data_IF_121003412411
#
_entry.id   IF_121003412411
#
_cell.length_a   1.000
_cell.length_b   1.000
_cell.length_c   1.000
_cell.angle_alpha   90.00
_cell.angle_beta   90.00
_cell.angle_gamma   90.00
#
_symmetry.space_group_name_H-M   'P 1'
#
loop_
_entity.id
_entity.type
_entity.pdbx_description
1 polymer ?
#
# COMPACT_ATOMS: atom_id res chain seq x y z
N UNK A 1 8.23 -28.02 -2.56
CA UNK A 1 9.22 -27.39 -1.83
C UNK A 1 9.18 -25.62 -1.83
N UNK A 2 8.62 -24.48 -2.50
CA UNK A 2 8.67 -23.29 -1.78
C UNK A 2 7.26 -23.58 -0.82
N UNK A 3 5.90 -24.00 -0.65
CA UNK A 3 4.99 -24.02 0.20
C UNK A 3 5.93 -24.29 1.59
N UNK A 4 6.89 -25.27 1.52
CA UNK A 4 7.03 -25.69 2.65
C UNK A 4 7.91 -25.03 3.51
N UNK A 5 9.03 -23.97 2.80
CA UNK A 5 10.10 -23.30 3.03
C UNK A 5 9.24 -21.89 3.73
N UNK A 6 7.86 -21.92 3.06
CA UNK A 6 7.28 -20.64 3.31
C UNK A 6 6.63 -20.43 4.77
N UNK A 7 6.12 -22.10 4.54
CA UNK A 7 5.57 -21.82 5.84
C UNK A 7 6.18 -22.50 7.08
N UNK A 8 7.42 -22.64 6.87
CA UNK A 8 8.97 -22.69 8.34
C UNK A 8 8.96 -21.18 8.34
N UNK A 9 9.33 -20.57 7.35
CA UNK A 9 9.72 -18.77 7.67
C UNK A 9 8.58 -18.41 8.52
N UNK A 10 7.10 -18.55 8.01
CA UNK A 10 5.89 -18.02 8.37
C UNK A 10 5.49 -18.12 9.96
N UNK A 11 5.91 -19.59 10.55
CA UNK A 11 6.04 -19.96 11.75
C UNK A 11 6.69 -19.53 12.47
N UNK A 12 8.13 -19.60 11.96
CA UNK A 12 9.03 -18.76 12.48
C UNK A 12 9.03 -17.69 13.37
N UNK A 13 8.54 -16.84 12.59
CA UNK A 13 7.93 -15.30 12.33
C UNK A 13 7.13 -15.63 13.39
N UNK A 14 6.01 -16.05 13.53
CA UNK A 14 5.09 -15.99 14.28
C UNK A 14 5.25 -16.70 15.67
N UNK A 15 6.25 -17.31 15.42
CA UNK A 15 6.73 -18.18 17.22
C UNK A 15 7.33 -17.04 17.90
N UNK A 16 8.33 -15.69 17.09
CA UNK A 16 8.74 -14.91 17.62
C UNK A 16 8.11 -13.63 17.86
N UNK A 17 6.47 -13.12 17.58
CA UNK A 17 5.42 -12.87 17.92
C UNK A 17 5.30 -11.57 16.37
N UNK A 18 6.57 -12.21 15.57
CA UNK A 18 6.41 -11.21 14.22
C UNK A 18 5.50 -11.79 13.09
N UNK A 19 4.23 -10.59 12.77
CA UNK A 19 3.38 -10.98 11.76
C UNK A 19 3.65 -10.26 10.77
N UNK A 20 3.90 -11.05 9.65
CA UNK A 20 3.91 -11.28 8.26
C UNK A 20 2.84 -9.97 7.50
N UNK A 21 3.04 -8.59 6.83
CA UNK A 21 1.68 -8.21 5.62
C UNK A 21 2.38 -8.70 4.21
N UNK A 22 1.66 -9.06 4.01
CA UNK A 22 1.31 -9.26 2.19
C UNK A 22 0.91 -8.29 2.22
N UNK A 23 1.15 -8.62 0.14
CA UNK A 23 0.79 -7.48 -0.63
C UNK A 23 -0.06 -7.91 -1.49
N UNK A 24 -0.90 -7.52 -1.97
CA UNK A 24 -1.45 -8.08 -3.32
C UNK A 24 -2.44 -6.84 -4.43
N UNK A 25 -2.25 -7.28 -5.72
CA UNK A 25 -2.76 -6.04 -6.65
C UNK A 25 -4.20 -5.93 -6.77
N UNK A 26 -5.33 -5.36 -6.99
CA UNK A 26 -6.71 -5.83 -6.94
C UNK A 26 -6.51 -6.38 -8.27
N UNK A 27 -6.06 -6.31 -9.23
CA UNK A 27 -6.23 -6.96 -10.64
C UNK A 27 -5.38 -8.16 -11.08
N UNK A 28 -5.25 -8.89 -11.75
CA UNK A 28 -4.66 -9.85 -11.91
C UNK A 28 -4.10 -9.60 -13.53
N UNK A 29 -2.78 -10.00 -13.65
CA UNK A 29 -2.35 -9.96 -14.92
C UNK A 29 -2.91 -10.49 -16.38
N UNK A 30 -2.91 -9.90 -17.31
CA UNK A 30 -3.28 -10.72 -18.64
C UNK A 30 -3.37 -11.70 -18.87
N UNK A 31 -1.72 -11.97 -18.81
CA UNK A 31 -1.18 -13.21 -18.98
C UNK A 31 -0.84 -14.52 -17.34
N UNK A 32 -1.69 -13.87 -16.64
CA UNK A 32 -2.30 -14.76 -15.45
C UNK A 32 -2.74 -16.15 -15.39
N UNK A 33 -2.79 -17.17 -14.70
CA UNK A 33 -3.41 -18.03 -14.83
C UNK A 33 -4.74 -18.06 -14.55
N UNK A 34 -5.62 -17.07 -13.87
CA UNK A 34 -6.78 -16.82 -13.85
C UNK A 34 -7.33 -16.41 -14.92
N UNK A 35 -7.18 -14.97 -15.39
CA UNK A 35 -7.59 -14.99 -16.89
C UNK A 35 -6.96 -16.12 -17.77
N UNK A 36 -6.31 -16.86 -18.14
CA UNK A 36 -6.69 -17.52 -19.09
C UNK A 36 -7.15 -19.04 -18.84
N UNK A 37 -7.63 -19.25 -17.63
CA UNK A 37 -8.31 -21.14 -17.36
C UNK A 37 -9.80 -20.21 -16.76
N UNK A 38 -10.17 -18.74 -16.49
CA UNK A 38 -11.63 -18.24 -16.39
C UNK A 38 -11.75 -16.98 -16.64
N UNK A 39 -11.85 -16.97 -17.72
CA UNK A 39 -11.85 -15.88 -18.36
C UNK A 39 -13.53 -15.07 -18.42
N UNK A 40 -14.43 -15.98 -17.83
CA UNK A 40 -15.94 -15.87 -18.07
C UNK A 40 -15.46 -15.12 -16.57
N UNK A 41 -14.83 -14.98 -15.65
CA UNK A 41 -14.61 -13.97 -14.49
C UNK A 41 -14.36 -12.03 -14.96
N UNK A 42 -13.99 -12.00 -16.30
CA UNK A 42 -13.09 -10.82 -16.81
C UNK A 42 -14.44 -10.08 -17.82
N UNK A 43 -14.21 -9.17 -18.13
CA UNK A 43 -14.88 -8.38 -18.97
C UNK A 43 -14.37 -8.75 -20.66
N UNK A 44 -14.54 -9.81 -20.72
CA UNK A 44 -14.46 -10.45 -22.48
C UNK A 44 -15.44 -10.51 -23.66
N UNK A 45 -14.64 -10.12 -24.81
CA UNK A 45 -15.43 -10.33 -25.96
C UNK A 45 -15.52 -11.63 -26.19
N UNK A 46 -16.14 -11.90 -27.99
CA UNK A 46 -16.53 -13.51 -27.81
C UNK A 46 -15.42 -13.92 -28.29
N UNK A 47 -14.20 -13.46 -28.68
CA UNK A 47 -12.82 -14.07 -28.66
C UNK A 47 -11.95 -14.35 -27.41
N UNK A 48 -12.68 -13.55 -26.42
CA UNK A 48 -11.93 -13.90 -24.99
C UNK A 48 -10.53 -12.68 -24.75
N UNK A 49 -11.03 -11.61 -25.42
CA UNK A 49 -9.70 -10.61 -25.56
C UNK A 49 -10.40 -9.60 -24.50
N UNK A 50 -9.94 -8.82 -23.80
CA UNK A 50 -10.76 -7.80 -22.87
C UNK A 50 -10.89 -6.56 -23.75
N UNK A 51 -12.34 -6.18 -23.11
CA UNK A 51 -13.25 -4.99 -23.82
C UNK A 51 -12.76 -3.94 -23.19
N UNK A 52 -12.11 -3.94 -21.92
CA UNK A 52 -11.58 -3.06 -21.53
C UNK A 52 -10.12 -3.33 -20.57
N UNK A 53 -9.28 -2.08 -19.94
CA UNK A 53 -8.58 -2.61 -19.21
C UNK A 53 -8.64 -1.28 -18.13
N UNK A 54 -7.83 -1.99 -16.97
CA UNK A 54 -8.02 -1.33 -16.04
C UNK A 54 -6.68 -0.07 -15.96
N UNK A 55 -6.48 1.15 -15.25
CA UNK A 55 -6.01 2.18 -15.23
C UNK A 55 -6.06 3.21 -14.47
N UNK A 56 -5.36 4.35 -14.53
CA UNK A 56 -6.10 5.75 -13.98
C UNK A 56 -5.65 6.68 -14.72
N UNK A 57 -6.86 7.91 -14.20
CA UNK A 57 -7.09 8.44 -15.28
C UNK A 57 -5.88 9.49 -15.66
N UNK A 58 -5.81 10.56 -16.31
CA UNK A 58 -4.76 11.99 -16.28
C UNK A 58 -5.20 12.34 -15.26
N UNK A 59 -3.73 13.17 -14.10
CA UNK A 59 -3.77 14.01 -13.34
C UNK A 59 -2.82 14.69 -13.28
N UNK A 60 -2.28 15.21 -12.00
CA UNK A 60 -0.70 16.80 -11.86
C UNK A 60 0.00 15.75 -12.71
N UNK A 61 0.63 14.48 -11.99
CA UNK A 61 1.47 13.53 -12.24
C UNK A 61 2.03 13.42 -13.76
N UNK A 62 0.30 12.82 -14.38
CA UNK A 62 0.73 12.05 -15.48
C UNK A 62 -0.72 12.75 -16.37
N UNK A 63 0.00 13.27 -17.31
CA UNK A 63 -0.85 14.04 -18.86
C UNK A 63 -1.87 13.37 -19.06
N UNK A 64 -0.87 11.69 -19.64
CA UNK A 64 -1.87 11.21 -20.22
C UNK A 64 -2.81 9.50 -19.30
N UNK A 65 -2.71 10.12 -17.81
CA UNK A 65 -2.82 8.78 -17.08
C UNK A 65 -2.24 7.69 -16.66
N UNK A 66 -2.31 6.53 -16.30
CA UNK A 66 -1.82 5.80 -16.30
C UNK A 66 -2.49 4.12 -16.87
N UNK A 67 -1.78 3.60 -18.20
CA UNK A 67 -2.93 2.54 -18.66
C UNK A 67 -2.17 1.47 -17.99
N UNK A 68 -2.49 0.27 -17.12
CA UNK A 68 -2.28 -0.93 -16.88
C UNK A 68 -2.11 -2.15 -17.17
N UNK A 69 -3.33 -1.95 -18.28
CA UNK A 69 -3.17 -3.06 -19.24
C UNK A 69 -4.09 -4.66 -18.75
N UNK A 70 -4.69 -4.44 -17.49
CA UNK A 70 -4.85 -5.82 -16.81
C UNK A 70 -6.48 -5.94 -17.21
N UNK A 71 -7.07 -7.13 -17.53
CA UNK A 71 -8.07 -6.79 -17.59
C UNK A 71 -9.26 -6.76 -16.29
N UNK A 72 -10.21 -5.94 -16.48
CA UNK A 72 -10.87 -6.05 -15.64
C UNK A 72 -12.66 -6.55 -15.51
N UNK A 73 -12.96 -7.44 -13.91
CA UNK A 73 -13.59 -7.97 -13.69
C UNK A 73 -14.99 -7.85 -14.15
N UNK A 74 -15.94 -8.75 -14.27
CA UNK A 74 -16.85 -8.76 -14.88
C UNK A 74 -17.70 -8.97 -13.35
N UNK A 75 -18.10 -8.02 -12.79
CA UNK A 75 -18.81 -7.74 -10.92
C UNK A 75 -19.63 -8.36 -11.12
N UNK A 76 -20.92 -8.52 -12.88
CA UNK A 76 -21.98 -9.04 -12.22
C UNK A 76 -22.13 -10.47 -11.93
N UNK A 77 -21.00 -11.14 -12.98
CA UNK A 77 -20.99 -12.64 -12.81
C UNK A 77 -20.11 -12.93 -11.42
N UNK A 78 -19.25 -12.34 -10.97
CA UNK A 78 -18.78 -12.39 -9.91
C UNK A 78 -19.45 -12.10 -8.68
N UNK A 79 -21.23 -11.27 -8.52
CA UNK A 79 -21.94 -11.25 -7.81
C UNK A 79 -22.85 -12.36 -8.02
N UNK A 80 -23.24 -12.80 -9.19
CA UNK A 80 -23.72 -14.00 -9.24
C UNK A 80 -23.22 -15.27 -8.59
N UNK A 81 -21.76 -15.63 -8.21
CA UNK A 81 -21.23 -16.84 -7.79
C UNK A 81 -20.84 -16.17 -6.52
N UNK A 82 -21.14 -15.43 -6.07
CA UNK A 82 -21.29 -14.93 -4.35
C UNK A 82 -19.84 -14.76 -4.44
N UNK A 83 -19.59 -13.68 -4.79
CA UNK A 83 -18.05 -14.07 -5.43
C UNK A 83 -16.30 -15.08 -4.74
N UNK A 84 -17.24 -16.23 -5.17
CA UNK A 84 -16.93 -17.40 -4.99
C UNK A 84 -14.97 -17.23 -5.13
N UNK A 85 -14.73 -16.30 -6.12
CA UNK A 85 -13.00 -16.34 -6.51
C UNK A 85 -12.29 -15.58 -5.66
N UNK A 86 -12.55 -14.54 -4.93
CA UNK A 86 -12.58 -13.28 -4.26
C UNK A 86 -12.59 -14.04 -2.89
N UNK A 87 -13.49 -14.61 -2.06
CA UNK A 87 -13.20 -15.64 -1.08
C UNK A 87 -12.05 -16.53 -1.00
N UNK A 88 -11.79 -17.31 -1.88
CA UNK A 88 -10.63 -18.43 -1.98
C UNK A 88 -9.76 -17.39 -2.24
N UNK A 89 -9.18 -16.18 -3.20
CA UNK A 89 -8.45 -15.40 -2.83
C UNK A 89 -7.84 -14.75 -1.76
N UNK A 90 -8.90 -13.99 -1.03
CA UNK A 90 -8.45 -13.99 0.73
C UNK A 90 -8.57 -14.66 1.02
N UNK A 91 -8.82 -16.13 1.32
CA UNK A 91 -8.56 -16.89 2.20
C UNK A 91 -7.18 -17.59 2.02
N UNK A 92 -6.46 -17.95 0.95
CA UNK A 92 -5.24 -18.48 0.39
C UNK A 92 -4.04 -17.34 0.83
N UNK A 93 -4.56 -15.83 0.88
CA UNK A 93 -3.56 -14.69 1.14
C UNK A 93 -3.12 -14.82 2.56
N UNK A 94 -4.29 -15.66 3.60
CA UNK A 94 -4.10 -15.14 4.99
C UNK A 94 -3.97 -16.42 5.35
N UNK A 95 -3.59 -17.37 4.43
CA UNK A 95 -3.05 -18.79 5.03
C UNK A 95 -1.43 -18.21 4.76
N UNK A 96 -1.12 -17.87 3.78
CA UNK A 96 0.53 -17.34 3.39
C UNK A 96 0.99 -16.11 4.60
N UNK A 97 -0.18 -15.54 4.37
CA UNK A 97 0.04 -13.53 5.31
C UNK A 97 -0.53 -13.85 6.62
N UNK A 98 -0.51 -13.04 7.65
CA UNK A 98 -1.26 -12.53 8.84
C UNK A 98 -1.61 -11.43 8.62
N UNK A 99 -1.64 -10.49 7.62
CA UNK A 99 -2.44 -9.38 7.26
C UNK A 99 -1.79 -9.30 5.95
N UNK A 100 -3.05 -8.62 4.85
CA UNK A 100 -3.19 -8.84 3.65
C UNK A 100 -3.08 -7.10 3.00
N UNK A 101 -2.33 -6.65 2.75
CA UNK A 101 -2.69 -5.20 1.84
C UNK A 101 -3.01 -5.66 0.64
N UNK A 102 -4.39 -5.04 0.32
CA UNK A 102 -5.17 -4.87 -1.35
C UNK A 102 -4.75 -3.42 -1.80
N UNK A 103 -3.75 -3.57 -3.11
CA UNK A 103 -3.72 -2.53 -3.60
C UNK A 103 -4.39 -1.86 -4.71
N UNK A 104 -4.26 -0.48 -4.80
CA UNK A 104 -5.39 -0.07 -5.26
C UNK A 104 -7.16 -0.39 -4.94
N UNK A 105 -7.35 -0.29 -3.67
CA UNK A 105 -8.53 -0.36 -2.97
C UNK A 105 -9.53 0.11 -3.39
N UNK A 106 -9.52 1.47 -3.99
CA UNK A 106 -10.36 2.27 -4.60
C UNK A 106 -11.11 1.70 -5.48
N UNK A 107 -10.68 1.01 -6.15
CA UNK A 107 -10.78 0.42 -7.63
C UNK A 107 -13.05 -1.17 -7.56
N UNK A 108 -12.51 -1.17 -5.75
CA UNK A 108 -13.92 -1.85 -5.35
C UNK A 108 -14.87 -1.10 -5.47
N UNK A 109 -14.63 0.60 -5.09
CA UNK A 109 -16.17 1.40 -5.32
C UNK A 109 -15.75 1.91 -6.78
N UNK A 110 -15.25 2.74 -7.07
CA UNK A 110 -15.23 2.85 -9.05
C UNK A 110 -13.69 2.58 -9.35
N UNK A 111 -13.67 1.77 -9.92
CA UNK A 111 -12.60 1.95 -11.03
C UNK A 111 -12.69 2.27 -12.72
N UNK A 112 -11.16 2.41 -12.97
CA UNK A 112 -10.88 2.97 -14.33
C UNK A 112 -11.11 2.16 -15.35
N UNK A 113 -12.18 2.40 -16.48
CA UNK A 113 -12.13 1.60 -17.48
C UNK A 113 -11.86 2.59 -18.66
N UNK A 114 -10.75 1.44 -19.50
CA UNK A 114 -10.19 2.25 -21.04
C UNK A 114 -10.37 1.07 -21.48
N UNK A 115 -10.31 1.72 -23.18
CA UNK A 115 -10.61 0.87 -23.69
C UNK A 115 -9.70 -0.33 -24.22
N UNK A 116 -9.94 -1.26 -24.46
CA UNK A 116 -8.51 -1.90 -24.94
C UNK A 116 -8.14 -1.94 -26.54
N UNK A 117 -6.61 -1.48 -26.27
CA UNK A 117 -6.11 -1.29 -27.30
C UNK A 117 -5.81 0.23 -27.53
N UNK A 118 -6.23 0.88 -26.54
CA UNK A 118 -5.69 2.60 -26.28
C UNK A 118 -4.37 2.40 -26.20
N UNK A 119 -3.73 3.52 -26.45
CA UNK A 119 -2.64 3.90 -26.49
C UNK A 119 -2.07 4.73 -25.16
N UNK A 120 -2.76 5.14 -24.45
CA UNK A 120 -3.36 5.98 -23.22
C UNK A 120 -4.33 5.76 -22.27
N UNK A 121 -4.59 6.31 -21.15
CA UNK A 121 -5.38 6.35 -20.36
C UNK A 121 -6.65 7.69 -20.71
N UNK A 122 -6.50 8.43 -21.40
CA UNK A 122 -7.19 9.67 -21.71
C UNK A 122 -8.82 9.13 -21.84
N UNK A 123 -9.09 8.23 -22.61
CA UNK A 123 -10.41 8.01 -23.32
C UNK A 123 -11.14 7.16 -22.14
N UNK A 124 -10.42 6.54 -20.93
CA UNK A 124 -11.23 6.05 -20.12
C UNK A 124 -12.42 6.37 -19.47
N UNK A 125 -13.30 5.70 -18.75
CA UNK A 125 -14.11 6.60 -17.63
C UNK A 125 -14.22 5.47 -16.45
N UNK A 126 -14.72 5.91 -15.67
CA UNK A 126 -15.27 5.56 -14.37
C UNK A 126 -16.26 4.78 -14.26
N UNK A 127 -16.51 3.86 -13.64
CA UNK A 127 -17.45 2.60 -13.50
C UNK A 127 -17.78 2.28 -12.61
N UNK A 128 -18.73 1.80 -11.51
CA UNK A 128 -19.00 1.06 -10.75
C UNK A 128 -18.45 -0.31 -10.06
N UNK A 129 -17.88 -0.25 -9.14
CA UNK A 129 -17.45 -1.89 -8.53
C UNK A 129 -18.51 -2.61 -7.50
N UNK A 130 -18.05 -3.17 -7.12
CA UNK A 130 -19.41 -4.22 -5.69
C UNK A 130 -19.35 -3.39 -4.47
N UNK A 131 -18.69 -2.72 -4.42
CA UNK A 131 -18.58 -2.10 -2.83
C UNK A 131 -18.55 -2.74 -1.63
N UNK A 132 -19.41 -2.82 -1.19
CA UNK A 132 -19.70 -3.71 -0.06
C UNK A 132 -20.45 -4.94 -0.01
N UNK A 133 -20.91 -4.98 -1.33
CA UNK A 133 -21.64 -6.31 -1.21
C UNK A 133 -20.38 -7.39 -1.16
N UNK A 134 -19.15 -7.18 -1.96
CA UNK A 134 -18.15 -8.03 -1.99
C UNK A 134 -17.54 -8.10 -0.40
N UNK A 135 -17.18 -6.98 0.41
CA UNK A 135 -17.06 -7.24 1.79
C UNK A 135 -17.70 -8.19 2.98
N UNK A 136 -18.86 -7.67 2.76
CA UNK A 136 -19.97 -8.59 3.34
C UNK A 136 -19.99 -9.92 2.95
N UNK A 137 -19.58 -10.57 1.73
CA UNK A 137 -19.39 -12.04 1.40
C UNK A 137 -17.79 -12.45 1.86
N UNK A 138 -17.26 -11.29 1.88
CA UNK A 138 -15.91 -11.80 2.54
C UNK A 138 -15.49 -12.30 4.04
N UNK A 139 -16.48 -10.97 4.30
CA UNK A 139 -16.82 -11.29 6.19
C UNK A 139 -17.50 -12.40 6.47
N UNK A 140 -17.80 -13.30 5.28
CA UNK A 140 -18.21 -14.75 6.25
C UNK A 140 -17.38 -15.74 6.45
N UNK A 141 -15.80 -15.63 6.00
CA UNK A 141 -14.56 -16.09 6.68
C UNK A 141 -14.36 -15.39 8.10
N UNK A 142 -14.15 -16.09 9.25
CA UNK A 142 -14.52 -15.45 10.50
C UNK A 142 -12.75 -15.40 10.49
N UNK A 143 -11.98 -15.61 9.56
CA UNK A 143 -10.37 -15.10 9.10
C UNK A 143 -10.18 -13.32 8.60
N UNK A 144 -11.04 -13.10 8.14
CA UNK A 144 -11.59 -11.41 7.77
C UNK A 144 -11.72 -10.79 8.85
N UNK A 145 -11.17 -10.21 9.04
CA UNK A 145 -11.70 -8.93 10.17
C UNK A 145 -10.87 -7.45 10.20
N UNK A 146 -11.80 -6.92 10.57
CA UNK A 146 -10.47 -5.14 10.60
C UNK A 146 -9.25 -5.16 10.43
N UNK A 147 -8.49 -6.26 11.20
CA UNK A 147 -7.03 -6.03 11.20
C UNK A 147 -6.50 -7.23 10.06
N UNK A 148 -6.86 -7.67 9.32
CA UNK A 148 -6.51 -8.74 8.10
C UNK A 148 -6.02 -8.25 7.20
N UNK A 149 -6.99 -7.18 6.91
CA UNK A 149 -7.27 -6.66 5.36
C UNK A 149 -6.34 -4.94 5.80
N UNK A 150 -5.43 -4.63 5.30
CA UNK A 150 -5.38 -2.84 4.34
C UNK A 150 -5.76 -2.62 3.31
N UNK A 151 -6.64 -1.40 3.59
CA UNK A 151 -7.50 -1.17 2.30
C UNK A 151 -5.83 -0.02 1.56
N UNK A 152 -5.24 -0.38 0.91
CA UNK A 152 -4.66 1.40 0.11
C UNK A 152 -5.38 1.95 -1.05
N UNK A 153 -5.75 3.22 0.36
CA UNK A 153 -6.42 4.68 -0.14
C UNK A 153 -5.84 5.41 -0.57
N UNK A 154 -5.04 5.35 -1.21
CA UNK A 154 -3.87 6.42 -1.57
C UNK A 154 -4.29 7.51 -2.58
N UNK A 155 -3.90 8.26 -3.19
CA UNK A 155 -4.23 9.40 -4.11
C UNK A 155 -5.74 10.00 -3.85
N UNK A 156 -6.19 10.51 -5.07
CA UNK A 156 -7.15 11.35 -5.00
C UNK A 156 -8.32 9.91 -4.92
N UNK A 157 -9.23 11.09 -3.15
CA UNK A 157 -9.87 10.18 -2.95
C UNK A 157 -11.39 10.81 -2.97
N UNK A 158 -12.18 9.79 -3.37
CA UNK A 158 -13.60 10.52 -3.29
C UNK A 158 -14.81 10.18 -2.08
N UNK A 159 -15.61 11.32 -2.01
CA UNK A 159 -16.15 10.72 -0.78
C UNK A 159 -16.47 9.31 -1.04
N UNK A 160 -17.50 8.86 -1.74
CA UNK A 160 -17.76 7.48 -1.56
C UNK A 160 -16.41 6.65 -1.48
N UNK A 161 -15.36 6.35 -1.71
CA UNK A 161 -14.13 5.50 -1.69
C UNK A 161 -14.06 6.29 0.16
N UNK A 162 -13.84 7.10 0.70
CA UNK A 162 -13.76 7.28 2.28
C UNK A 162 -14.50 6.66 2.39
N UNK A 163 -16.01 6.59 2.40
CA UNK A 163 -17.57 5.78 2.97
C UNK A 163 -17.38 4.65 3.04
N UNK A 164 -16.64 4.05 1.61
CA UNK A 164 -16.26 2.42 1.41
C UNK A 164 -15.32 2.12 2.69
N UNK A 165 -14.30 2.75 2.47
CA UNK A 165 -12.93 2.25 3.55
C UNK A 165 -13.76 2.11 4.99
N UNK A 166 -14.61 3.44 5.22
CA UNK A 166 -15.20 3.24 7.03
C UNK A 166 -15.83 1.93 6.58
N UNK A 167 -16.53 2.15 5.82
CA UNK A 167 -17.92 0.94 6.06
C UNK A 167 -17.24 -0.65 6.14
N UNK A 168 -16.17 -0.77 5.27
CA UNK A 168 -15.38 -1.81 5.33
C UNK A 168 -14.39 -2.22 7.25
N UNK A 169 -14.53 -1.65 7.45
CA UNK A 169 -13.95 -1.54 8.86
C UNK A 169 -12.38 -1.62 8.64
N UNK A 170 -11.67 -1.64 7.60
CA UNK A 170 -10.73 -1.52 7.72
C UNK A 170 -9.96 -0.75 7.65
N UNK A 171 -8.38 -0.95 8.32
CA UNK A 171 -7.28 0.41 8.22
C UNK A 171 -7.12 0.74 6.57
N UNK A 172 -7.45 2.13 6.54
CA UNK A 172 -6.74 2.95 5.39
C UNK A 172 -5.33 3.38 5.50
N UNK A 173 -4.61 3.62 4.38
CA UNK A 173 -3.27 4.06 4.29
C UNK A 173 -2.93 5.16 4.54
N UNK A 174 -1.58 6.03 4.96
CA UNK A 174 -1.52 7.06 5.51
C UNK A 174 0.46 7.15 5.51
N UNK A 175 1.04 8.18 4.47
CA UNK A 175 2.26 8.27 4.13
C UNK A 175 2.86 9.74 4.13
N UNK A 176 4.07 9.97 5.09
CA UNK A 176 4.58 10.45 5.40
C UNK A 176 5.07 11.58 4.83
N UNK A 177 5.58 11.09 3.24
CA UNK A 177 6.17 11.68 2.10
C UNK A 177 5.05 12.02 1.55
N UNK A 178 3.58 12.45 1.80
CA UNK A 178 2.66 13.14 1.27
C UNK A 178 2.48 14.16 2.20
N UNK A 179 2.77 13.89 3.30
CA UNK A 179 2.38 15.34 4.09
C UNK A 179 2.68 16.55 4.11
N UNK A 180 3.92 16.59 3.16
CA UNK A 180 4.40 18.16 2.82
C UNK A 180 4.13 19.00 1.26
N UNK A 181 2.97 18.84 0.89
CA UNK A 181 2.56 19.27 0.03
C UNK A 181 2.25 20.59 0.28
N UNK A 182 3.12 21.56 0.04
CA UNK A 182 2.63 22.88 -0.21
C UNK A 182 1.58 23.73 -0.57
N UNK A 183 0.93 23.00 -1.42
CA UNK A 183 -0.29 23.02 -2.29
C UNK A 183 -1.51 22.70 -1.83
N UNK A 184 -1.32 21.50 -0.95
CA UNK A 184 -2.29 20.74 -0.17
C UNK A 184 -3.04 21.35 0.88
N UNK A 185 -4.42 21.11 1.31
CA UNK A 185 -4.84 21.37 2.88
C UNK A 185 -4.23 21.04 4.39
N UNK A 186 -2.94 20.08 3.61
CA UNK A 186 -2.54 19.25 4.80
C UNK A 186 -3.35 17.97 5.40
N UNK A 187 -3.90 16.98 4.17
CA UNK A 187 -4.88 15.92 4.71
C UNK A 187 -4.10 15.10 4.80
N UNK A 188 -2.71 14.76 4.40
CA UNK A 188 -1.68 13.95 5.07
C UNK A 188 -0.93 14.09 6.68
N UNK A 189 -1.32 15.26 6.94
CA UNK A 189 -0.34 16.06 7.91
C UNK A 189 -0.96 14.84 9.37
N UNK A 190 0.16 14.14 10.08
CA UNK A 190 -0.16 13.02 11.21
C UNK A 190 -1.82 13.51 12.07
N UNK A 191 -1.80 15.19 12.44
CA UNK A 191 -3.10 15.66 13.19
C UNK A 191 -4.27 15.21 12.50
N UNK A 192 -4.61 14.95 10.87
CA UNK A 192 -5.76 14.68 10.53
C UNK A 192 -6.23 12.92 10.61
N UNK A 193 -4.88 12.40 10.73
CA UNK A 193 -5.31 10.77 10.65
C UNK A 193 -5.62 10.54 11.99
N UNK A 194 -6.98 8.98 11.19
CA UNK A 194 -7.57 8.59 11.82
C UNK A 194 -7.00 7.34 12.60
N UNK A 195 -7.20 6.95 14.60
CA UNK A 195 -6.86 5.80 14.38
C UNK A 195 -6.80 4.05 13.67
N UNK A 196 -7.91 4.09 13.18
CA UNK A 196 -8.07 2.80 12.57
C UNK A 196 -7.26 3.23 10.87
N UNK A 197 -5.90 3.14 11.08
CA UNK A 197 -4.88 3.60 10.10
C UNK A 197 -3.81 3.41 10.20
N UNK A 198 -2.82 2.95 9.02
CA UNK A 198 -1.40 2.35 8.70
C UNK A 198 -0.46 3.67 8.50
N UNK A 199 0.15 4.05 9.08
CA UNK A 199 1.34 5.28 8.64
C UNK A 199 2.36 4.34 8.43
N UNK A 200 2.80 5.01 7.27
CA UNK A 200 3.92 4.73 6.61
C UNK A 200 5.03 5.84 6.90
N UNK A 201 6.16 6.03 6.48
CA UNK A 201 7.41 7.12 6.17
C UNK A 201 6.97 7.22 4.70
N UNK A 202 7.28 5.92 3.83
CA UNK A 202 6.97 5.81 2.49
C UNK A 202 6.68 4.02 2.19
N UNK A 203 6.20 3.94 1.06
CA UNK A 203 6.06 2.63 0.70
C UNK A 203 7.16 2.27 -0.10
N UNK A 204 6.60 1.21 -0.65
CA UNK A 204 8.07 0.23 -1.60
C UNK A 204 7.88 1.16 -3.40
N UNK A 205 6.84 1.76 -3.32
CA UNK A 205 7.09 2.84 -4.35
C UNK A 205 7.48 4.20 -4.38
N UNK A 206 7.44 4.52 -3.39
CA UNK A 206 8.30 5.87 -2.83
C UNK A 206 9.13 5.93 -3.01
N UNK A 207 10.00 7.20 -2.80
CA UNK A 207 11.40 7.46 -2.90
C UNK A 207 11.75 6.85 -1.04
N UNK A 208 13.07 6.75 -1.04
CA UNK A 208 13.58 7.05 0.75
C UNK A 208 13.58 8.04 1.06
N UNK A 209 13.16 8.32 2.66
CA UNK A 209 13.22 9.30 3.21
C UNK A 209 14.50 10.51 3.16
N UNK A 210 15.65 9.89 3.00
CA UNK A 210 16.40 10.72 2.48
C UNK A 210 16.46 11.48 1.72
N UNK A 211 16.58 10.70 0.26
CA UNK A 211 16.19 11.16 -0.78
C UNK A 211 15.19 12.03 -1.10
N UNK A 212 14.04 11.58 -0.85
CA UNK A 212 12.71 12.24 -0.79
C UNK A 212 12.99 13.66 -0.17
N UNK A 213 13.49 13.48 0.59
CA UNK A 213 13.72 15.49 1.29
C UNK A 213 14.67 15.73 0.39
N UNK A 214 15.71 15.62 0.14
CA UNK A 214 16.65 16.37 -0.87
C UNK A 214 15.96 16.69 -2.32
N UNK A 215 14.59 15.95 -3.05
CA UNK A 215 14.16 16.03 -3.95
C UNK A 215 12.56 17.26 -3.86
N UNK A 216 12.43 17.71 -2.43
CA UNK A 216 11.52 18.56 -2.22
C UNK A 216 11.51 20.00 -2.43
N UNK A 217 10.47 20.83 -2.94
CA UNK A 217 10.73 21.77 -3.86
C UNK A 217 10.98 22.92 -2.55
N UNK A 218 11.58 23.73 -2.63
CA UNK A 218 12.24 24.82 -1.63
C UNK A 218 10.60 25.08 -0.21
N UNK A 219 9.50 25.49 -1.44
CA UNK A 219 8.09 25.62 -0.41
C UNK A 219 7.94 24.60 0.55
N UNK A 220 7.82 23.14 0.22
CA UNK A 220 7.33 22.11 0.76
C UNK A 220 8.51 21.37 1.80
N UNK A 221 9.61 21.70 1.55
CA UNK A 221 11.24 21.82 2.44
C UNK A 221 10.62 22.77 3.30
N UNK A 222 10.68 23.54 3.26
CA UNK A 222 10.30 25.06 4.12
C UNK A 222 8.98 24.62 4.91
N UNK A 223 8.05 24.50 4.16
CA UNK A 223 6.61 23.68 5.85
C UNK A 223 7.58 22.39 6.26
N UNK A 224 8.02 21.55 5.42
CA UNK A 224 8.64 20.47 6.27
C UNK A 224 9.57 21.11 7.71
N UNK A 225 10.29 21.57 7.59
CA UNK A 225 11.63 22.65 8.38
C UNK A 225 10.90 23.18 9.44
N UNK A 226 9.32 24.33 9.00
CA UNK A 226 8.61 24.36 9.60
C UNK A 226 8.11 23.88 10.94
N UNK A 227 7.39 22.52 10.10
CA UNK A 227 6.82 21.58 10.92
C UNK A 227 7.05 21.27 11.77
N UNK A 228 8.22 20.72 11.22
CA UNK A 228 8.90 19.88 12.75
C UNK A 228 10.29 20.56 13.58
N UNK A 229 10.39 22.11 13.37
CA UNK A 229 11.39 22.49 13.90
C UNK A 229 12.81 22.20 13.53
N UNK A 230 12.89 21.72 11.93
CA UNK A 230 14.25 21.15 11.28
C UNK A 230 15.36 22.21 10.68
N UNK A 231 15.28 23.88 11.34
CA UNK A 231 16.22 24.23 10.59
C UNK A 231 18.14 24.74 11.00
N UNK A 232 17.79 24.32 12.36
CA UNK A 232 19.39 24.03 12.59
C UNK A 232 19.40 22.47 12.73
N UNK A 233 18.69 21.48 12.09
CA UNK A 233 19.19 20.02 12.47
C UNK A 233 20.11 19.39 11.75
N UNK A 234 20.98 18.65 12.10
CA UNK A 234 21.73 18.34 10.95
C UNK A 234 21.01 17.46 9.83
N UNK A 235 21.71 17.67 8.63
CA UNK A 235 20.87 16.98 7.32
C UNK A 235 20.81 15.41 7.66
N UNK A 236 22.03 14.77 7.72
CA UNK A 236 21.82 13.23 8.31
C UNK A 236 20.64 12.69 9.47
N UNK A 237 20.33 13.71 10.56
CA UNK A 237 19.46 13.33 11.23
C UNK A 237 17.72 13.99 11.03
N UNK A 238 17.53 14.88 10.42
CA UNK A 238 16.40 14.77 9.61
C UNK A 238 15.59 13.83 9.28
N UNK A 239 16.13 12.75 8.86
CA UNK A 239 15.52 11.47 8.26
C UNK A 239 15.03 10.65 9.19
N UNK A 240 15.36 10.73 10.87
CA UNK A 240 15.15 10.27 11.58
C UNK A 240 13.75 11.13 12.74
N UNK A 241 13.53 12.34 11.99
CA UNK A 241 12.87 12.87 12.82
C UNK A 241 10.98 12.92 11.83
N UNK A 242 11.22 12.43 10.57
CA UNK A 242 10.07 12.16 10.36
C UNK A 242 9.74 10.61 10.36
N UNK A 243 10.41 9.50 10.70
CA UNK A 243 10.32 8.84 11.37
C UNK A 243 9.93 8.51 12.66
N UNK A 244 10.16 9.94 13.87
CA UNK A 244 9.59 9.86 15.03
C UNK A 244 8.48 10.29 14.58
N UNK A 245 8.40 11.61 13.62
CA UNK A 245 6.89 11.85 13.59
C UNK A 245 6.06 10.47 13.34
N UNK A 246 6.18 10.00 12.14
CA UNK A 246 5.49 8.46 11.89
C UNK A 246 4.95 7.96 13.25
N UNK A 247 5.63 7.33 13.82
CA UNK A 247 5.91 6.67 15.19
C UNK A 247 4.95 7.77 16.04
N UNK A 248 4.71 8.86 16.28
CA UNK A 248 4.21 9.47 17.76
C UNK A 248 2.82 9.66 17.15
N UNK A 249 2.87 9.47 15.76
CA UNK A 249 1.31 9.36 15.02
C UNK A 249 -0.06 8.84 15.70
N UNK A 250 -1.39 8.95 15.32
CA UNK A 250 -2.20 7.93 16.35
C UNK A 250 -2.90 7.20 15.74
N UNK A 251 -2.11 6.61 14.88
CA UNK A 251 -2.18 5.49 13.40
C UNK A 251 -1.49 4.32 14.38
N UNK A 252 -3.04 2.93 14.11
CA UNK A 252 -2.48 1.81 15.06
C UNK A 252 -1.69 0.81 14.94
N UNK A 253 -0.96 1.45 13.47
CA UNK A 253 0.61 0.66 13.33
C UNK A 253 1.18 1.66 12.76
N UNK A 254 2.52 1.88 12.52
CA UNK A 254 3.27 2.19 11.91
C UNK A 254 4.50 1.35 11.09
N UNK A 255 4.64 1.60 9.95
CA UNK A 255 5.54 1.04 9.40
C UNK A 255 6.18 1.20 8.39
N UNK A 256 7.80 0.95 8.81
CA UNK A 256 9.63 2.18 8.46
C UNK A 256 10.04 1.51 7.52
N UNK A 257 10.35 1.69 6.33
CA UNK A 257 11.29 0.58 5.42
C UNK A 257 12.53 1.11 6.28
N UNK A 258 13.51 -0.46 5.95
CA UNK A 258 14.95 -0.43 7.02
C UNK A 258 15.65 0.64 6.37
N UNK A 259 15.63 0.90 4.78
CA UNK A 259 16.41 2.00 3.89
C UNK A 259 16.17 3.10 4.96
N UNK A 260 15.33 3.63 5.41
CA UNK A 260 14.72 5.30 6.12
C UNK A 260 15.58 5.04 7.40
N UNK A 261 15.73 3.73 7.80
CA UNK A 261 16.51 3.79 9.44
C UNK A 261 18.45 3.88 8.98
N UNK A 262 18.23 3.27 8.19
CA UNK A 262 19.94 2.78 7.52
C UNK A 262 19.86 4.83 7.15
N UNK A 263 19.12 5.71 6.84
CA UNK A 263 19.43 6.55 5.92
C UNK A 263 20.03 6.49 4.40
N UNK A 264 19.85 5.93 3.83
CA UNK A 264 19.76 5.37 2.49
C UNK A 264 19.32 6.36 1.59
N UNK A 265 20.49 6.87 0.28
CA UNK A 265 19.54 7.34 -0.62
C UNK A 265 18.95 6.76 -1.76
N UNK A 266 18.96 7.24 -2.43
CA UNK A 266 17.58 7.00 -3.75
C UNK A 266 18.68 5.53 -4.28
N UNK A 267 19.92 5.55 -4.41
CA UNK A 267 19.82 3.80 -4.93
C UNK A 267 19.33 2.84 -4.18
N UNK A 268 18.74 2.87 -2.96
CA UNK A 268 18.55 1.93 -1.94
C UNK A 268 16.40 1.79 -1.83
N UNK A 269 16.25 2.54 -3.50
CA UNK A 269 14.89 2.45 -3.65
C UNK A 269 14.22 1.29 -4.06
N UNK A 270 13.18 0.43 -3.36
CA UNK A 270 12.67 -0.60 -3.64
C UNK A 270 11.90 -1.01 -5.28
N UNK A 271 10.95 0.00 -5.37
CA UNK A 271 10.37 0.16 -6.82
C UNK A 271 10.40 1.87 -7.45
N UNK A 272 10.42 1.35 -8.77
CA UNK A 272 10.22 3.01 -9.69
C UNK A 272 8.80 2.36 -10.50
N UNK A 273 7.72 2.79 -10.03
CA UNK A 273 6.68 2.90 -11.12
C UNK A 273 6.91 2.91 -12.23
N UNK A 274 5.83 2.38 -13.06
CA UNK A 274 5.98 2.54 -14.47
C UNK A 274 7.58 2.09 -15.32
N UNK A 275 8.40 1.67 -14.56
CA UNK A 275 9.36 0.79 -14.86
C UNK A 275 9.79 -0.68 -15.24
N UNK A 276 10.49 -0.68 -15.79
CA UNK A 276 10.73 -2.48 -16.56
C UNK A 276 12.49 -3.02 -16.11
N UNK A 277 12.87 -3.50 -15.25
CA UNK A 277 13.71 -3.70 -14.82
C UNK A 277 14.22 -3.05 -13.68
N UNK A 278 15.49 -3.85 -12.56
CA UNK A 278 16.17 -3.08 -11.42
C UNK A 278 15.17 -2.71 -10.23
N UNK A 279 13.60 -3.09 -10.21
CA UNK A 279 13.07 -3.17 -9.10
C UNK A 279 13.33 -4.01 -8.64
N UNK A 280 13.17 -4.01 -7.14
CA UNK A 280 12.79 -5.38 -6.21
C UNK A 280 14.44 -5.84 -6.18
N UNK A 281 15.07 -4.82 -6.12
CA UNK A 281 16.91 -5.53 -6.32
C UNK A 281 17.66 -5.19 -5.12
N UNK A 282 17.14 -4.24 -3.84
CA UNK A 282 18.07 -3.77 -3.06
C UNK A 282 17.89 -5.38 -1.91
N UNK A 283 18.88 -4.98 -1.26
CA UNK A 283 19.07 -6.21 0.08
C UNK A 283 20.08 -5.57 1.05
N UNK A 284 19.37 -6.00 2.13
CA UNK A 284 19.89 -5.69 3.55
C UNK A 284 21.24 -6.38 3.39
N UNK A 285 22.94 -5.74 3.97
CA UNK A 285 23.76 -6.24 4.15
C UNK A 285 24.54 -6.58 5.55
N UNK A 286 25.08 -7.95 5.35
CA UNK A 286 25.58 -8.45 6.79
C UNK A 286 26.15 -7.22 7.70
N UNK A 287 25.70 -7.01 8.49
CA UNK A 287 25.94 -6.47 9.83
C UNK A 287 25.60 -4.56 9.26
N UNK A 288 24.82 -4.29 7.88
CA UNK A 288 23.89 -2.89 8.58
C UNK A 288 23.10 -2.76 9.21
N UNK A 289 22.18 -3.92 9.98
CA UNK A 289 21.07 -4.01 10.90
C UNK A 289 22.05 -4.15 11.97
N UNK A 290 22.47 -2.89 12.89
CA UNK A 290 23.84 -3.36 14.03
C UNK A 290 22.74 -3.52 15.31
N UNK A 291 23.59 -3.61 16.72
CA UNK A 291 22.64 -3.82 17.62
C UNK A 291 22.38 -2.78 18.39
N UNK A 292 23.67 -1.72 18.23
CA UNK A 292 23.12 -0.37 17.92
C UNK A 292 21.75 0.16 17.42
N UNK A 293 21.82 -0.09 16.09
CA UNK A 293 20.57 0.60 15.73
C UNK A 293 19.29 -0.02 16.20
N UNK A 294 19.28 -1.77 16.47
CA UNK A 294 17.95 -2.54 16.97
C UNK A 294 17.78 -2.14 18.04
N UNK A 295 18.56 -1.21 19.35
CA UNK A 295 18.55 -0.43 20.49
C UNK A 295 18.06 0.72 20.06
N UNK A 296 18.40 1.48 19.14
CA UNK A 296 18.16 3.15 19.24
C UNK A 296 16.44 2.86 18.78
N UNK A 297 16.17 1.50 17.53
CA UNK A 297 14.47 1.63 17.10
C UNK A 297 13.72 1.14 18.34
N UNK A 298 14.43 0.29 19.34
CA UNK A 298 13.94 -0.20 20.38
C UNK A 298 13.23 0.95 21.21
N UNK A 299 14.42 1.81 21.85
CA UNK A 299 14.46 2.96 22.11
C UNK A 299 12.93 4.23 22.01
N UNK A 300 13.28 4.37 20.45
CA UNK A 300 12.27 5.20 19.90
C UNK A 300 11.04 4.98 20.04
N UNK A 301 10.66 3.33 19.52
CA UNK A 301 9.17 2.34 19.38
C UNK A 301 8.90 2.16 21.39
N UNK A 302 9.42 2.22 22.23
CA UNK A 302 9.49 2.51 23.62
C UNK A 302 8.83 3.74 23.58
N UNK A 303 9.38 4.91 23.62
CA UNK A 303 8.69 6.60 24.25
C UNK A 303 7.38 6.80 23.25
N UNK A 304 7.22 6.29 22.24
CA UNK A 304 5.66 6.56 20.82
C UNK A 304 5.08 5.61 21.81
N UNK A 305 5.02 5.39 22.73
CA UNK A 305 4.24 3.96 23.82
C UNK A 305 3.91 2.98 22.39
N UNK A 306 4.69 2.46 21.82
CA UNK A 306 4.32 1.56 20.79
C UNK A 306 5.05 -0.28 21.13
N UNK A 307 5.44 -0.36 22.17
CA UNK A 307 6.01 -1.58 22.98
C UNK A 307 5.17 -1.91 23.18
N UNK A 308 4.64 -3.37 22.74
CA UNK A 308 3.26 -4.34 23.24
C UNK A 308 4.22 -4.96 24.26
N UNK A 309 3.53 -5.45 25.60
CA UNK A 309 3.49 -6.06 26.83
C UNK A 309 4.35 -7.69 26.47
N UNK A 310 4.47 -7.67 25.36
CA UNK A 310 5.14 -8.79 24.81
C UNK A 310 6.52 -8.90 24.40
N UNK A 311 7.14 -7.39 24.23
CA UNK A 311 8.06 -7.05 24.00
C UNK A 311 9.02 -6.73 25.07
N UNK A 312 8.53 -6.59 26.00
CA UNK A 312 8.85 -6.13 27.47
C UNK A 312 9.69 -7.51 28.53
N UNK A 313 9.46 -7.99 28.29
CA UNK A 313 9.90 -10.16 27.98
C UNK A 313 10.80 -10.27 27.44
#
# INVERSE_FOLDING_TARGET
MFAAQWNSLKKYANDHGIEIIGDIPIYVSPDSSDFWAHPEMFQVDEDGRPKAVAGCPPDAFSADGQLWGNPLYDWAYHEKTDFSWWKRRIDHCLKLYDVVRVDHFRGFDEYYSIPYGSVNAVKGKWMPGPGMKLFRALAENPKVTSKSIIAEDLGFLTPSVIQLVKDSGFPGMKVIEFAFDSRDSGNYLPYNYPHNSIVYTGTHDNQTLYAWYDELSDDDRKLADDYLGLADVPRKEKTWQFIRLAMESVSDTCVIPMQDYLNLDSWARMNHPSTTGGNWCWRLRKGEFSDELAAEIRRLTKISGRLTQRDTK
#
